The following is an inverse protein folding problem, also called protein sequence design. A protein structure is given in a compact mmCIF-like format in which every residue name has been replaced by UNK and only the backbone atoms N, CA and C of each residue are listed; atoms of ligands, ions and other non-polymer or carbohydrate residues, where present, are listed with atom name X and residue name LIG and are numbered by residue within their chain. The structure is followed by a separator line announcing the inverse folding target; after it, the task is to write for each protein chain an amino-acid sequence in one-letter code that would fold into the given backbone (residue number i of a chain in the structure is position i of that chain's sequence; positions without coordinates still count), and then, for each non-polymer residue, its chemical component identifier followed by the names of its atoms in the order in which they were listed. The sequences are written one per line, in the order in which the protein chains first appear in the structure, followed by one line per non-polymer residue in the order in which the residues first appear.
data_IF_461495117004
#
_entry.id   IF_461495117004
#
_cell.length_a   1.000
_cell.length_b   1.000
_cell.length_c   1.000
_cell.angle_alpha   90.00
_cell.angle_beta   90.00
_cell.angle_gamma   90.00
#
_symmetry.space_group_name_H-M   'P 1'
#
loop_
_entity.id
_entity.type
_entity.pdbx_description
1 polymer ?
#
# COMPACT_ATOMS: atom_id res chain seq x y z
N UNK A 1 -77.10 -10.48 -54.51
CA UNK A 1 -75.87 -10.01 -54.23
C UNK A 1 -75.09 -10.26 -53.12
N UNK A 2 -73.88 -10.18 -53.00
CA UNK A 2 -72.96 -10.49 -51.86
C UNK A 2 -73.53 -10.98 -50.74
N UNK A 3 -73.20 -12.36 -50.30
CA UNK A 3 -72.11 -12.42 -49.47
C UNK A 3 -71.56 -11.56 -47.90
N UNK A 4 -71.65 -12.30 -46.67
CA UNK A 4 -70.97 -12.61 -45.99
C UNK A 4 -71.08 -13.39 -44.63
N UNK A 5 -70.03 -13.94 -44.58
CA UNK A 5 -69.47 -15.72 -43.58
C UNK A 5 -69.49 -15.67 -42.27
N UNK A 6 -69.60 -16.29 -41.72
CA UNK A 6 -69.44 -16.49 -39.64
C UNK A 6 -68.07 -16.84 -39.75
N UNK A 7 -66.97 -16.12 -39.15
CA UNK A 7 -65.93 -16.72 -38.38
C UNK A 7 -65.11 -15.93 -38.33
N UNK A 8 -65.24 -15.74 -36.41
CA UNK A 8 -64.42 -15.10 -35.19
C UNK A 8 -64.51 -15.47 -34.14
N UNK A 9 -64.65 -16.80 -33.61
CA UNK A 9 -64.81 -17.23 -32.76
C UNK A 9 -63.38 -18.34 -31.91
N UNK A 10 -62.10 -18.15 -32.61
CA UNK A 10 -61.12 -18.88 -32.25
C UNK A 10 -59.35 -18.53 -32.54
N UNK A 11 -59.80 -16.95 -31.99
CA UNK A 11 -58.26 -16.64 -31.76
C UNK A 11 -57.87 -16.39 -30.22
N UNK A 12 -58.67 -16.05 -29.42
CA UNK A 12 -58.39 -16.21 -27.72
C UNK A 12 -57.96 -16.94 -27.27
N UNK A 13 -57.37 -18.15 -27.53
CA UNK A 13 -57.31 -19.38 -26.98
C UNK A 13 -55.29 -19.23 -27.50
N UNK A 14 -55.00 -19.02 -27.72
CA UNK A 14 -53.43 -18.93 -28.25
C UNK A 14 -52.39 -17.89 -28.29
N UNK A 15 -52.79 -17.10 -27.18
CA UNK A 15 -51.70 -15.84 -26.40
C UNK A 15 -51.98 -16.04 -25.16
N UNK A 16 -51.71 -17.37 -24.22
CA UNK A 16 -51.69 -17.21 -23.18
C UNK A 16 -50.87 -18.51 -23.19
N UNK A 17 -50.54 -19.17 -24.14
CA UNK A 17 -49.40 -20.22 -23.91
C UNK A 17 -48.28 -19.92 -24.76
N UNK A 18 -48.14 -18.60 -25.16
CA UNK A 18 -46.97 -18.05 -25.76
C UNK A 18 -45.78 -17.14 -24.56
N UNK A 19 -46.62 -17.01 -23.38
CA UNK A 19 -45.81 -16.28 -22.47
C UNK A 19 -44.98 -17.42 -21.55
N UNK A 20 -45.82 -18.67 -21.68
CA UNK A 20 -45.06 -19.62 -20.56
C UNK A 20 -43.81 -20.13 -21.16
N UNK A 21 -43.31 -19.76 -22.08
CA UNK A 21 -42.54 -21.09 -22.73
C UNK A 21 -40.90 -19.80 -22.69
N UNK A 22 -40.60 -19.04 -22.78
CA UNK A 22 -39.72 -18.09 -22.10
C UNK A 22 -38.98 -18.69 -21.18
N UNK A 23 -39.55 -19.11 -19.94
CA UNK A 23 -38.49 -18.76 -18.56
C UNK A 23 -38.03 -20.36 -18.65
N UNK A 24 -37.61 -21.47 -19.68
CA UNK A 24 -37.06 -22.43 -19.32
C UNK A 24 -35.63 -22.92 -20.87
N UNK A 25 -34.62 -22.06 -20.09
CA UNK A 25 -33.30 -23.07 -20.26
C UNK A 25 -32.40 -22.49 -18.73
N UNK A 26 -32.95 -22.93 -17.51
CA UNK A 26 -32.11 -23.32 -16.11
C UNK A 26 -32.14 -24.29 -15.99
N UNK A 27 -32.81 -25.88 -16.59
CA UNK A 27 -32.65 -26.86 -16.30
C UNK A 27 -31.67 -27.83 -17.01
N UNK A 28 -30.02 -27.61 -17.11
CA UNK A 28 -29.55 -28.41 -17.66
C UNK A 28 -28.16 -28.36 -17.45
N UNK A 29 -27.91 -26.70 -16.33
CA UNK A 29 -26.09 -26.67 -15.84
C UNK A 29 -25.09 -27.72 -15.53
N UNK A 30 -24.56 -28.42 -16.52
CA UNK A 30 -23.77 -29.31 -16.12
C UNK A 30 -23.06 -28.37 -14.32
N UNK A 31 -22.88 -29.51 -12.98
CA UNK A 31 -22.26 -29.00 -12.21
C UNK A 31 -20.49 -28.04 -12.55
N UNK A 32 -21.06 -27.01 -12.31
CA UNK A 32 -19.74 -26.17 -12.56
C UNK A 32 -18.20 -27.03 -11.45
N UNK A 33 -17.50 -27.10 -12.48
CA UNK A 33 -16.21 -27.53 -12.07
C UNK A 33 -14.98 -26.37 -11.46
N UNK A 34 -14.89 -26.32 -10.60
CA UNK A 34 -13.19 -25.78 -10.46
C UNK A 34 -12.32 -26.15 -11.40
N UNK A 35 -11.84 -24.70 -11.31
CA UNK A 35 -10.88 -23.81 -12.43
C UNK A 35 -9.19 -24.96 -12.54
N UNK A 36 -8.41 -25.40 -12.48
CA UNK A 36 -7.22 -25.93 -12.56
C UNK A 36 -6.37 -24.98 -12.97
N UNK A 37 -6.12 -24.09 -13.52
CA UNK A 37 -5.46 -22.72 -14.29
C UNK A 37 -5.96 -21.79 -13.37
N UNK A 38 -6.90 -21.33 -12.61
CA UNK A 38 -7.41 -20.65 -11.11
C UNK A 38 -6.19 -20.74 -9.94
N UNK A 39 -6.78 -22.33 -10.05
CA UNK A 39 -5.80 -22.94 -8.41
C UNK A 39 -3.99 -22.43 -8.73
N UNK A 40 -3.98 -22.56 -10.00
CA UNK A 40 -2.05 -22.67 -10.38
C UNK A 40 -1.81 -20.93 -10.34
N UNK A 41 -3.11 -20.31 -11.17
CA UNK A 41 -2.80 -18.81 -10.52
C UNK A 41 -2.66 -18.25 -9.65
N UNK A 42 -3.62 -18.72 -8.43
CA UNK A 42 -3.79 -18.04 -7.36
C UNK A 42 -2.26 -18.74 -6.32
N UNK A 43 -2.26 -19.86 -6.49
CA UNK A 43 -0.59 -19.82 -6.05
C UNK A 43 0.47 -19.54 -6.72
N UNK A 44 0.36 -19.14 -7.53
CA UNK A 44 2.02 -18.87 -8.63
C UNK A 44 1.93 -17.68 -7.75
N UNK A 45 0.60 -16.77 -7.92
CA UNK A 45 0.84 -15.12 -7.75
C UNK A 45 0.72 -14.66 -6.31
N UNK A 46 0.36 -15.96 -5.18
CA UNK A 46 0.55 -15.61 -3.70
C UNK A 46 2.09 -16.18 -3.34
N UNK A 47 2.96 -16.76 -4.06
CA UNK A 47 3.81 -17.02 -3.95
C UNK A 47 5.23 -16.01 -4.62
N UNK A 48 4.35 -15.46 -5.45
CA UNK A 48 5.50 -14.19 -6.11
C UNK A 48 4.89 -13.00 -5.25
N UNK A 49 3.95 -12.96 -4.68
CA UNK A 49 3.82 -11.63 -3.94
C UNK A 49 3.92 -11.84 -2.30
N UNK A 50 4.37 -13.22 -1.73
CA UNK A 50 5.09 -13.53 -0.66
C UNK A 50 6.47 -13.40 -0.64
N UNK A 51 6.96 -13.14 -2.15
CA UNK A 51 8.71 -13.17 -1.76
C UNK A 51 8.82 -11.72 -2.21
N UNK A 52 7.98 -10.81 -3.10
CA UNK A 52 8.63 -9.79 -3.82
C UNK A 52 7.69 -8.45 -3.13
N UNK A 53 6.75 -8.94 -2.16
CA UNK A 53 5.45 -8.29 -1.81
C UNK A 53 4.96 -7.30 -3.30
N UNK A 54 4.86 -5.99 -3.24
CA UNK A 54 4.43 -4.93 -3.94
C UNK A 54 5.22 -5.23 -5.27
N UNK A 55 6.73 -5.48 -5.37
CA UNK A 55 7.38 -5.45 -6.41
C UNK A 55 6.76 -6.43 -7.47
N UNK A 56 6.03 -7.84 -6.65
CA UNK A 56 6.14 -8.77 -7.60
C UNK A 56 5.22 -8.03 -8.71
N UNK A 57 4.17 -6.74 -8.63
CA UNK A 57 3.40 -6.01 -9.87
C UNK A 57 4.48 -5.65 -11.02
N UNK A 58 5.37 -5.52 -11.00
CA UNK A 58 6.70 -4.94 -12.40
C UNK A 58 7.18 -6.38 -12.45
N UNK A 59 7.02 -7.98 -11.86
CA UNK A 59 7.87 -8.76 -11.83
C UNK A 59 7.01 -9.84 -13.82
N UNK A 60 8.21 -9.84 -14.75
CA UNK A 60 7.68 -10.68 -15.53
C UNK A 60 6.92 -12.04 -15.36
N UNK A 61 7.40 -12.59 -14.29
CA UNK A 61 6.77 -13.91 -13.79
C UNK A 61 5.08 -13.72 -14.10
N UNK A 62 4.90 -12.36 -13.52
CA UNK A 62 3.49 -12.50 -13.51
C UNK A 62 2.67 -12.13 -14.60
N UNK A 63 3.16 -12.01 -15.64
CA UNK A 63 2.34 -12.14 -16.92
C UNK A 63 1.80 -13.80 -17.35
N UNK A 64 2.96 -14.82 -16.58
CA UNK A 64 2.44 -16.06 -16.99
C UNK A 64 0.65 -16.49 -16.07
N UNK A 65 0.87 -15.38 -14.69
CA UNK A 65 -0.22 -15.75 -13.40
C UNK A 65 -1.45 -15.04 -14.86
N UNK A 66 -1.41 -13.80 -15.47
CA UNK A 66 -1.93 -13.57 -16.57
C UNK A 66 -2.82 -14.28 -17.49
N UNK A 67 -1.57 -15.10 -17.66
CA UNK A 67 -2.41 -16.13 -19.23
C UNK A 67 -2.96 -17.14 -18.10
N UNK A 68 -2.99 -17.49 -17.28
CA UNK A 68 -3.62 -18.65 -16.98
C UNK A 68 -4.54 -18.32 -15.92
N UNK A 69 -4.84 -16.69 -15.57
CA UNK A 69 -6.43 -16.18 -15.38
C UNK A 69 -7.22 -15.96 -16.58
N UNK A 70 -6.08 -15.93 -17.66
CA UNK A 70 -7.02 -15.62 -19.05
C UNK A 70 -7.65 -16.82 -19.60
N UNK A 71 -6.90 -18.61 -18.84
CA UNK A 71 -7.39 -19.36 -19.66
C UNK A 71 -9.24 -20.22 -18.68
N UNK A 72 -9.08 -19.00 -17.55
CA UNK A 72 -10.26 -20.07 -16.96
C UNK A 72 -11.84 -19.75 -17.39
N UNK A 73 -12.92 -20.70 -17.56
CA UNK A 73 -14.00 -20.95 -18.20
C UNK A 73 -14.79 -19.95 -17.16
N UNK A 74 -15.64 -19.07 -18.55
CA UNK A 74 -16.65 -18.46 -17.58
C UNK A 74 -18.33 -19.12 -17.18
N UNK A 75 -17.59 -20.43 -17.12
CA UNK A 75 -18.83 -21.22 -16.85
C UNK A 75 -18.22 -22.13 -15.31
N UNK A 76 -16.93 -21.71 -15.38
CA UNK A 76 -16.39 -22.34 -14.01
C UNK A 76 -16.80 -21.78 -12.65
N UNK A 77 -16.85 -22.29 -11.40
CA UNK A 77 -17.02 -22.13 -9.82
C UNK A 77 -15.93 -20.80 -9.67
N UNK A 78 -14.35 -20.98 -10.13
CA UNK A 78 -13.92 -19.96 -9.96
C UNK A 78 -13.91 -18.22 -11.00
N UNK A 79 -14.78 -18.64 -12.02
CA UNK A 79 -14.81 -17.80 -12.58
C UNK A 79 -14.85 -16.28 -12.19
N UNK A 80 -15.40 -16.11 -11.51
CA UNK A 80 -15.94 -14.49 -10.42
C UNK A 80 -14.23 -14.55 -10.04
N UNK A 81 -13.79 -15.16 -9.08
CA UNK A 81 -12.46 -14.96 -8.17
C UNK A 81 -11.43 -14.80 -9.03
N UNK A 82 -11.22 -15.22 -10.28
CA UNK A 82 -10.44 -15.21 -11.43
C UNK A 82 -10.43 -13.81 -11.64
N UNK A 83 -11.54 -12.81 -11.84
CA UNK A 83 -12.07 -11.56 -12.55
C UNK A 83 -11.44 -10.51 -11.50
N UNK A 84 -11.68 -10.96 -10.26
CA UNK A 84 -11.47 -10.01 -9.18
C UNK A 84 -9.58 -9.88 -9.01
N UNK A 85 -9.19 -11.37 -9.28
CA UNK A 85 -7.91 -11.72 -9.24
C UNK A 85 -7.06 -10.60 -10.29
N UNK A 86 -7.47 -10.88 -11.50
CA UNK A 86 -6.86 -10.30 -12.54
C UNK A 86 -6.99 -8.54 -12.82
N UNK A 87 -8.37 -7.91 -12.02
CA UNK A 87 -8.54 -6.84 -12.13
C UNK A 87 -7.60 -5.71 -10.76
N UNK A 88 -7.53 -6.94 -9.87
CA UNK A 88 -6.19 -6.70 -8.94
C UNK A 88 -5.34 -6.51 -9.21
N UNK A 89 -4.05 -7.39 -9.97
CA UNK A 89 -3.13 -7.37 -10.55
C UNK A 89 -2.98 -6.00 -11.49
N UNK A 90 -3.91 -5.93 -12.17
CA UNK A 90 -4.26 -4.64 -13.26
C UNK A 90 -3.85 -3.59 -12.21
N UNK A 91 -4.48 -2.97 -11.24
CA UNK A 91 -4.27 -1.79 -10.47
C UNK A 91 -3.53 -1.92 -9.50
N UNK A 92 -2.88 -2.96 -9.17
CA UNK A 92 -0.99 -3.46 -8.65
C UNK A 92 -0.59 -2.83 -9.31
N UNK A 93 -0.45 -3.57 -10.80
CA UNK A 93 0.53 -3.14 -12.11
C UNK A 93 0.81 -1.00 -12.18
N UNK A 94 -0.64 -0.69 -12.42
CA UNK A 94 -0.81 0.76 -13.00
C UNK A 94 -0.38 1.57 -11.27
N UNK A 95 -0.02 0.92 -10.20
CA UNK A 95 0.24 1.55 -8.93
C UNK A 95 1.43 1.92 -8.60
N UNK A 96 2.24 0.34 -8.93
CA UNK A 96 3.56 0.04 -9.33
C UNK A 96 4.27 1.09 -10.12
N UNK A 97 3.84 1.32 -11.48
CA UNK A 97 4.44 2.09 -12.34
C UNK A 97 4.19 3.42 -12.16
N UNK A 98 3.01 3.68 -11.65
CA UNK A 98 3.01 5.34 -11.41
C UNK A 98 4.01 5.16 -9.78
N UNK A 99 4.23 4.44 -8.84
CA UNK A 99 5.32 4.71 -7.71
C UNK A 99 7.65 4.79 -8.47
N UNK A 100 6.84 3.94 -9.67
CA UNK A 100 8.73 4.11 -10.17
C UNK A 100 8.68 5.29 -10.82
N UNK A 101 7.62 6.11 -11.76
CA UNK A 101 7.75 6.65 -12.50
C UNK A 101 7.54 8.26 -11.30
N UNK A 102 7.08 8.14 -10.12
CA UNK A 102 7.20 9.00 -9.17
C UNK A 102 9.02 9.35 -8.52
N UNK A 103 9.23 8.22 -8.45
CA UNK A 103 10.74 7.82 -8.04
C UNK A 103 11.84 8.28 -9.03
N UNK A 104 11.80 8.19 -10.13
CA UNK A 104 12.13 8.43 -11.50
C UNK A 104 12.30 9.73 -11.44
N UNK A 105 11.16 10.41 -11.08
CA UNK A 105 10.80 12.18 -11.56
C UNK A 105 12.19 12.86 -10.34
N UNK A 106 11.97 11.90 -9.14
CA UNK A 106 12.67 12.78 -8.04
C UNK A 106 13.91 12.49 -7.98
N UNK A 107 14.58 11.75 -8.61
CA UNK A 107 15.67 11.62 -8.60
C UNK A 107 16.03 12.68 -9.63
N UNK A 108 15.69 12.62 -10.62
CA UNK A 108 15.78 13.45 -11.85
C UNK A 108 15.72 14.94 -11.22
N UNK A 109 14.64 15.63 -10.51
CA UNK A 109 14.58 16.65 -10.24
C UNK A 109 15.87 17.33 -9.15
N UNK A 110 16.14 16.27 -8.11
CA UNK A 110 17.14 16.23 -7.52
C UNK A 110 18.47 16.51 -7.81
N UNK A 111 19.09 16.08 -9.31
CA UNK A 111 20.20 16.14 -10.26
C UNK A 111 19.81 17.92 -10.58
N UNK A 112 18.92 17.92 -10.69
CA UNK A 112 18.74 19.69 -11.45
C UNK A 112 18.55 20.60 -9.96
N UNK A 113 18.36 20.34 -9.37
CA UNK A 113 18.89 21.11 -7.97
C UNK A 113 20.23 21.51 -7.24
N UNK A 114 21.01 20.40 -8.04
CA UNK A 114 22.75 20.74 -7.80
C UNK A 114 23.13 20.79 -6.24
N UNK A 115 24.14 20.26 -6.41
CA UNK A 115 24.22 20.70 -4.38
C UNK A 115 24.48 22.21 -4.78
N UNK A 116 23.60 22.86 -3.87
CA UNK A 116 23.54 24.38 -3.52
C UNK A 116 24.38 24.66 -2.48
N UNK A 117 25.03 25.17 -3.32
CA UNK A 117 26.73 25.65 -2.57
C UNK A 117 26.33 26.68 -1.40
N UNK A 118 26.21 25.96 -0.17
CA UNK A 118 26.53 26.52 0.88
C UNK A 118 27.57 27.13 1.03
N UNK A 119 28.27 28.46 0.72
CA UNK A 119 29.23 28.83 0.75
C UNK A 119 29.91 29.11 2.56
N UNK A 120 30.78 28.51 2.91
CA UNK A 120 31.56 28.83 4.29
C UNK A 120 32.73 28.89 3.30
N UNK A 121 32.67 30.53 3.65
CA UNK A 121 34.49 31.13 3.22
C UNK A 121 34.99 31.67 4.23
N UNK A 122 35.70 31.50 5.26
CA UNK A 122 36.57 32.33 6.01
C UNK A 122 38.14 32.04 5.74
N UNK A 123 38.45 32.52 4.97
CA UNK A 123 40.26 32.90 5.01
C UNK A 123 40.42 33.60 6.54
N UNK A 124 41.19 33.19 7.04
CA UNK A 124 42.49 34.40 7.68
C UNK A 124 43.21 33.34 8.36
N UNK A 125 44.60 33.50 8.18
CA UNK A 125 45.70 33.38 8.40
C UNK A 125 46.43 31.76 9.39
N UNK A 126 47.52 31.98 8.43
CA UNK A 126 49.27 31.76 9.18
C UNK A 126 49.35 30.25 9.96
N UNK A 127 50.78 30.19 9.76
CA UNK A 127 51.52 29.39 8.75
C UNK A 127 51.93 27.64 9.19
N UNK A 128 52.44 26.73 8.11
CA UNK A 128 52.78 25.59 8.25
C UNK A 128 54.58 26.13 8.76
N UNK A 129 55.19 25.06 9.33
CA UNK A 129 55.75 23.85 8.28
C UNK A 129 55.75 22.37 9.17
N UNK A 130 55.04 21.34 8.37
CA UNK A 130 55.07 19.87 7.96
C UNK A 130 56.28 18.92 8.87
N UNK A 131 56.50 17.92 8.48
CA UNK A 131 55.56 16.63 8.17
C UNK A 131 55.64 15.22 8.89
N UNK A 132 54.58 14.93 9.16
CA UNK A 132 54.50 13.46 9.04
C UNK A 132 53.09 12.59 8.94
N UNK A 133 52.25 11.88 8.83
CA UNK A 133 51.39 11.22 8.81
C UNK A 133 50.25 11.05 9.44
N UNK A 134 49.25 11.83 8.42
CA UNK A 134 48.41 11.22 8.68
C UNK A 134 47.67 11.03 6.85
N UNK A 135 47.17 10.14 6.59
CA UNK A 135 46.92 9.31 5.33
C UNK A 135 45.57 9.91 4.82
N UNK A 136 45.46 10.06 3.47
CA UNK A 136 43.94 11.26 3.16
C UNK A 136 42.91 10.89 3.68
N UNK A 137 42.06 11.81 4.13
CA UNK A 137 40.43 11.52 4.05
C UNK A 137 39.62 11.60 2.55
N UNK A 138 40.19 11.08 1.96
CA UNK A 138 39.03 10.58 0.50
C UNK A 138 37.70 10.72 0.50
N UNK A 139 36.97 11.78 0.06
CA UNK A 139 35.89 11.82 -0.29
C UNK A 139 34.74 10.46 -0.27
N UNK A 140 33.76 10.24 0.84
CA UNK A 140 32.69 9.80 0.55
C UNK A 140 32.32 10.62 -0.65
N UNK A 141 31.36 10.94 -1.42
CA UNK A 141 30.26 10.88 -2.05
C UNK A 141 28.90 10.76 -1.71
N UNK A 142 28.26 11.74 -1.56
CA UNK A 142 26.82 11.95 -0.84
C UNK A 142 26.05 11.53 -2.30
N UNK A 143 26.28 9.37 -2.18
CA UNK A 143 25.27 8.68 -3.24
C UNK A 143 24.68 7.83 -1.83
N UNK A 144 23.64 7.65 -1.77
CA UNK A 144 23.03 7.00 -1.13
C UNK A 144 23.37 5.05 -1.43
N UNK A 145 24.19 4.98 -0.63
CA UNK A 145 24.23 3.61 -0.48
C UNK A 145 23.05 2.48 0.31
N UNK A 146 22.17 1.91 0.02
CA UNK A 146 21.51 0.88 0.73
C UNK A 146 22.55 -0.09 1.23
N UNK A 147 23.17 -0.14 2.46
CA UNK A 147 24.10 -0.97 2.85
C UNK A 147 23.64 -0.80 4.46
N UNK A 148 23.30 -2.05 4.68
CA UNK A 148 23.29 -2.42 6.43
C UNK A 148 24.96 -1.51 7.15
N UNK A 149 24.35 -0.75 7.94
CA UNK A 149 25.01 -0.22 8.99
C UNK A 149 24.97 1.45 9.27
N UNK A 150 23.86 1.39 10.11
CA UNK A 150 24.08 2.61 10.81
C UNK A 150 23.29 2.50 12.59
N UNK A 151 24.48 1.60 12.80
CA UNK A 151 24.47 1.64 14.39
C UNK A 151 23.86 0.26 14.72
N UNK A 152 24.68 -1.23 14.74
CA UNK A 152 23.85 -2.66 14.85
C UNK A 152 22.64 -1.87 16.03
N UNK A 153 21.51 -2.13 15.74
CA UNK A 153 20.89 -1.98 17.12
C UNK A 153 19.48 -1.21 17.15
N UNK A 154 19.56 0.34 16.17
CA UNK A 154 18.61 1.16 16.00
C UNK A 154 17.67 1.11 15.25
N UNK A 155 16.06 1.22 15.36
CA UNK A 155 15.26 0.93 14.23
C UNK A 155 15.56 2.19 13.13
N UNK A 156 15.32 2.43 11.86
CA UNK A 156 15.78 2.86 10.99
C UNK A 156 14.34 3.13 10.13
N UNK A 157 14.12 4.15 9.03
CA UNK A 157 13.63 3.82 8.11
C UNK A 157 13.10 2.05 7.35
N UNK A 158 12.51 1.35 7.15
CA UNK A 158 12.29 0.15 6.62
C UNK A 158 11.85 -0.66 7.17
N UNK A 159 12.49 -0.59 8.98
CA UNK A 159 12.46 -1.91 10.28
C UNK A 159 11.03 -2.34 10.15
N UNK A 160 10.98 -3.55 10.45
CA UNK A 160 9.39 -4.15 10.20
C UNK A 160 9.09 -3.78 11.88
N UNK A 161 7.36 -3.19 11.75
CA UNK A 161 6.39 -3.22 12.83
C UNK A 161 7.05 -4.54 13.96
N UNK A 162 6.99 -5.89 13.71
CA UNK A 162 7.44 -6.82 14.30
C UNK A 162 9.02 -6.70 14.95
N UNK A 163 9.93 -5.89 14.70
CA UNK A 163 11.22 -6.02 15.01
C UNK A 163 11.17 -4.78 16.49
N UNK A 164 10.43 -3.54 16.53
CA UNK A 164 10.35 -2.83 17.05
C UNK A 164 9.41 -3.28 18.36
N UNK A 165 7.77 -4.12 17.86
CA UNK A 165 7.87 -5.28 18.72
C UNK A 165 8.36 -6.02 20.09
N UNK A 166 9.37 -6.67 19.37
CA UNK A 166 10.27 -7.49 19.92
C UNK A 166 11.50 -7.08 20.47
N UNK A 167 11.63 -5.38 20.58
CA UNK A 167 12.89 -5.01 21.37
C UNK A 167 12.35 -4.50 22.61
N UNK A 168 11.21 -4.51 23.21
CA UNK A 168 10.20 -4.33 24.09
C UNK A 168 10.49 -2.82 24.68
N UNK A 169 11.83 -1.55 23.76
CA UNK A 169 11.63 -0.24 24.28
C UNK A 169 10.57 0.53 23.24
N UNK A 170 10.25 -0.58 22.63
CA UNK A 170 9.27 0.77 21.42
C UNK A 170 7.94 0.41 21.62
N UNK A 171 6.90 1.22 22.29
CA UNK A 171 5.97 1.60 22.42
C UNK A 171 4.70 2.22 21.39
N UNK A 172 3.42 1.21 21.03
CA UNK A 172 2.44 1.86 20.13
C UNK A 172 2.23 2.82 20.75
N UNK A 173 1.83 4.22 20.10
CA UNK A 173 1.41 5.50 20.69
C UNK A 173 -0.39 5.37 19.69
N UNK A 174 -1.34 6.51 20.16
CA UNK A 174 -1.80 6.88 19.74
C UNK A 174 -1.83 7.26 18.63
N UNK A 175 -2.52 6.70 17.29
CA UNK A 175 -2.84 6.90 15.60
C UNK A 175 -2.75 8.68 15.14
N UNK A 176 -2.37 8.80 14.41
CA UNK A 176 -1.95 10.33 14.05
C UNK A 176 -2.33 10.22 12.23
N UNK A 177 -3.05 11.34 11.74
CA UNK A 177 -3.40 11.94 11.18
C UNK A 177 -2.26 12.13 10.43
N UNK A 178 -1.29 11.82 8.91
CA UNK A 178 -0.41 12.25 8.33
C UNK A 178 -1.15 13.06 7.46
N UNK A 179 -0.13 14.26 7.02
CA UNK A 179 -0.82 14.91 6.09
C UNK A 179 -1.00 14.44 4.41
N UNK A 180 -2.05 14.29 4.07
CA UNK A 180 -2.04 13.82 2.77
C UNK A 180 -1.60 11.95 2.56
N UNK A 181 -1.61 11.46 3.81
CA UNK A 181 -1.78 10.02 3.87
C UNK A 181 -2.48 9.48 4.88
N UNK A 182 -3.32 10.46 5.28
CA UNK A 182 -4.36 9.61 6.15
C UNK A 182 -3.97 9.40 8.09
N UNK A 183 -4.69 8.71 8.48
CA UNK A 183 -4.75 7.75 9.70
C UNK A 183 -3.27 6.86 9.54
N UNK A 184 -2.14 7.10 10.72
CA UNK A 184 -1.28 6.10 10.56
C UNK A 184 -1.09 5.61 11.96
N UNK A 185 -0.19 4.50 12.48
CA UNK A 185 -0.06 3.73 13.70
C UNK A 185 1.62 4.96 13.71
N UNK A 186 1.44 4.94 15.12
CA UNK A 186 2.31 5.59 15.44
C UNK A 186 3.30 4.82 16.51
N UNK A 187 4.57 4.64 16.38
CA UNK A 187 5.40 3.98 17.53
C UNK A 187 6.31 4.92 18.08
N UNK A 188 6.53 4.76 19.21
CA UNK A 188 7.60 5.77 20.08
C UNK A 188 8.77 4.88 21.02
N UNK A 189 9.47 5.56 21.72
CA UNK A 189 10.73 5.36 22.53
C UNK A 189 9.96 5.00 23.77
N UNK A 190 9.41 4.22 24.35
CA UNK A 190 9.24 3.87 25.99
C UNK A 190 9.98 4.63 26.52
N UNK A 191 9.43 5.11 27.96
CA UNK A 191 10.06 6.46 28.35
C UNK A 191 10.26 5.41 29.68
N UNK A 192 11.54 4.33 29.77
CA UNK A 192 12.76 3.67 30.18
C UNK A 192 13.63 4.11 30.17
N UNK A 193 14.72 4.60 31.28
CA UNK A 193 16.15 4.86 31.28
C UNK A 193 17.09 3.96 30.39
N UNK A 194 17.13 3.04 30.58
CA UNK A 194 17.89 1.73 29.83
C UNK A 194 17.34 2.09 28.31
N UNK A 195 16.20 2.40 28.25
CA UNK A 195 15.69 2.40 26.19
C UNK A 195 16.10 3.76 25.90
N UNK A 196 15.60 4.77 26.72
CA UNK A 196 16.49 6.11 26.63
C UNK A 196 17.90 6.42 26.21
N UNK A 197 18.73 5.40 27.54
CA UNK A 197 20.17 5.44 26.67
C UNK A 197 20.69 4.60 25.34
N UNK A 198 20.38 3.75 25.51
CA UNK A 198 20.85 2.80 24.22
C UNK A 198 20.08 3.29 23.01
N UNK A 199 18.92 4.01 23.02
CA UNK A 199 18.26 4.97 21.83
C UNK A 199 18.24 6.17 21.79
N UNK A 200 19.65 7.13 22.41
CA UNK A 200 19.48 7.86 22.39
C UNK A 200 19.08 9.57 21.34
N UNK A 201 19.62 9.07 20.06
CA UNK A 201 19.11 9.22 18.81
C UNK A 201 17.86 9.63 18.52
N UNK A 202 16.46 8.60 19.32
CA UNK A 202 15.35 8.53 19.20
C UNK A 202 14.03 9.21 19.89
N UNK A 203 15.05 9.78 21.30
CA UNK A 203 14.04 10.18 22.50
C UNK A 203 13.06 11.26 21.61
N UNK A 204 13.36 12.09 20.84
CA UNK A 204 12.44 13.39 20.55
C UNK A 204 12.35 12.64 19.06
N UNK A 205 12.17 11.63 18.93
CA UNK A 205 11.31 10.97 17.69
C UNK A 205 10.30 10.07 17.82
N UNK A 206 9.28 9.81 16.70
CA UNK A 206 8.51 9.22 16.49
C UNK A 206 8.18 8.47 15.10
N UNK A 207 8.36 7.09 15.18
CA UNK A 207 8.46 6.35 14.19
C UNK A 207 6.81 6.37 13.36
N UNK A 208 6.45 6.60 12.28
CA UNK A 208 5.23 6.27 11.61
C UNK A 208 5.20 5.32 10.71
N UNK A 209 4.57 4.51 10.80
CA UNK A 209 4.44 3.03 10.57
C UNK A 209 3.09 2.81 9.42
N UNK A 210 3.95 2.50 8.34
CA UNK A 210 3.09 2.47 6.86
C UNK A 210 3.01 0.83 6.25
N UNK A 211 2.27 0.06 6.43
CA UNK A 211 2.15 -1.39 5.87
C UNK A 211 2.95 -2.49 6.64
N UNK A 212 3.20 -2.26 8.05
CA UNK A 212 3.59 -3.11 8.69
C UNK A 212 5.32 -2.61 9.11
N UNK A 213 5.88 -1.53 8.18
CA UNK A 213 7.42 -1.02 8.33
C UNK A 213 7.16 0.21 8.82
N UNK A 214 8.36 0.78 9.36
CA UNK A 214 8.96 2.69 9.49
C UNK A 214 8.90 2.90 8.37
N UNK A 215 8.12 3.96 8.25
CA UNK A 215 8.04 5.13 7.07
C UNK A 215 8.79 6.07 7.04
N UNK A 216 8.72 6.55 8.25
CA UNK A 216 9.40 8.00 8.58
C UNK A 216 9.72 7.62 10.04
N UNK A 217 10.33 8.75 10.41
CA UNK A 217 10.76 8.89 11.93
C UNK A 217 10.73 10.39 11.68
N UNK A 218 10.00 10.89 12.65
CA UNK A 218 9.83 12.33 12.81
C UNK A 218 9.95 13.06 13.87
N UNK A 219 10.46 14.31 14.00
CA UNK A 219 10.67 15.11 15.36
C UNK A 219 9.11 15.28 16.00
N UNK A 220 9.07 14.83 17.76
CA UNK A 220 7.98 15.11 17.84
C UNK A 220 7.14 16.40 17.95
N UNK A 221 7.94 17.39 17.69
CA UNK A 221 7.85 18.81 17.86
C UNK A 221 6.88 18.92 16.16
N UNK A 222 7.18 18.11 15.37
CA UNK A 222 6.69 18.58 14.30
C UNK A 222 4.95 17.61 13.83
N UNK A 223 4.45 17.07 15.29
CA UNK A 223 3.69 16.59 15.50
C UNK A 223 2.47 17.50 16.08
N UNK A 224 1.44 17.99 15.24
CA UNK A 224 0.65 18.78 15.10
C UNK A 224 -0.79 18.00 16.13
N UNK A 225 -1.05 18.19 17.46
CA UNK A 225 -2.46 17.73 17.91
C UNK A 225 -3.46 18.55 17.41
N UNK A 226 -4.06 17.75 16.70
CA UNK A 226 -5.59 18.52 16.26
C UNK A 226 -6.23 17.52 17.22
N UNK A 227 -6.90 18.85 18.06
CA UNK A 227 -8.06 18.35 19.16
C UNK A 227 -9.18 18.09 18.54
N UNK A 228 -9.43 16.51 19.29
CA UNK A 228 -11.14 16.50 18.67
C UNK A 228 -12.05 16.93 19.17
N UNK A 229 -12.49 18.10 18.28
CA UNK A 229 -14.20 18.90 18.54
C UNK A 229 -15.15 17.99 18.76
N UNK A 230 -15.05 17.63 19.72
CA UNK A 230 -15.87 16.61 20.78
C UNK A 230 -17.43 17.18 19.70
N UNK A 231 -18.05 16.40 19.22
CA UNK A 231 -19.86 16.05 19.15
C UNK A 231 -20.15 15.12 19.58
N UNK A 232 -20.92 15.08 21.00
CA UNK A 232 -22.35 15.03 21.07
C UNK A 232 -23.05 15.51 22.12
N UNK A 233 -24.31 15.91 22.56
CA UNK A 233 -24.73 16.56 23.49
C UNK A 233 -25.14 15.65 24.45
N UNK A 234 -25.52 16.21 25.10
CA UNK A 234 -26.44 16.02 26.40
C UNK A 234 -25.79 16.53 28.07
N UNK A 235 -26.83 17.07 28.56
CA UNK A 235 -28.14 16.87 29.16
C UNK A 235 -28.65 18.41 29.51
N UNK A 236 -29.40 18.96 28.54
CA UNK A 236 -30.48 19.45 28.68
C UNK A 236 -30.60 19.57 30.72
N UNK A 237 -30.54 21.27 31.53
CA UNK A 237 -31.33 20.91 32.94
C UNK A 237 -32.53 21.40 32.25
N UNK A 238 -33.46 20.38 32.13
CA UNK A 238 -34.55 20.62 32.24
C UNK A 238 -35.23 20.54 33.26
N UNK A 239 -36.42 21.59 33.77
CA UNK A 239 -37.43 22.55 34.66
C UNK A 239 -37.41 21.74 36.32
N UNK A 240 -36.92 22.80 37.21
CA UNK A 240 -37.78 23.24 38.31
C UNK A 240 -38.51 21.91 39.26
N UNK A 241 -38.16 22.24 40.49
CA UNK A 241 -38.94 22.24 41.58
C UNK A 241 -38.62 23.20 42.92
#
# INVERSE_FOLDING_TARGET
MRLSSPFSSRIFVGLLTALLVVAAPVACRKPAKPSEAYTQAHTRFGKLYGEKGDDAFLDPELAQVESLLAQVPADSLDAVAAQELRARIQTGKQQAAARQKAQEDAMAKAREQGPSTGGFGSETGSPAPAPSDSEPVDEASDAGTEGADAGAGVPGVGTPEAQLASSGCFQKGEPLEVKGRGRRDRWELADRPACRQQYASLQDQVLIIEEGKVLAQVPRSAIQAIPADGGTGGPTPDAGR
#
